data_IF_870654502805
#
_entry.id   IF_870654502805
#
_cell.length_a   1.000
_cell.length_b   1.000
_cell.length_c   1.000
_cell.angle_alpha   90.00
_cell.angle_beta   90.00
_cell.angle_gamma   90.00
#
_symmetry.space_group_name_H-M   'P 1'
#
loop_
_entity.id
_entity.type
_entity.pdbx_description
1 polymer ?
#
# COMPACT_ATOMS: atom_id res chain seq x y z
N UNK A 1 -3.98 9.54 -1.97
CA UNK A 1 -4.65 8.26 -3.13
C UNK A 1 -4.13 9.61 -4.59
N UNK A 2 -2.87 9.56 -5.34
CA UNK A 2 -2.26 10.21 -6.47
C UNK A 2 -3.10 10.18 -7.67
N UNK A 3 -2.65 9.21 -7.59
CA UNK A 3 -3.74 8.37 -9.59
C UNK A 3 -5.00 7.92 -9.10
N UNK A 4 -5.65 8.27 -8.09
CA UNK A 4 -7.24 8.00 -8.42
C UNK A 4 -7.95 9.27 -7.77
N UNK A 5 -9.04 9.65 -8.61
CA UNK A 5 -9.84 10.61 -8.31
C UNK A 5 -11.54 10.06 -8.21
N UNK A 6 -12.12 10.96 -7.39
CA UNK A 6 -13.66 10.54 -7.24
C UNK A 6 -14.40 11.14 -8.99
N UNK A 7 -15.32 10.56 -9.16
CA UNK A 7 -15.89 11.43 -10.19
C UNK A 7 -16.54 12.30 -10.05
N UNK A 8 -15.69 13.69 -10.12
CA UNK A 8 -16.17 15.29 -10.51
C UNK A 8 -15.57 15.84 -11.32
N UNK A 9 -15.39 15.61 -12.43
CA UNK A 9 -14.95 16.46 -13.80
C UNK A 9 -14.91 17.93 -13.45
N UNK A 10 -16.02 18.19 -13.16
CA UNK A 10 -15.93 20.15 -13.28
C UNK A 10 -15.30 20.56 -11.69
N UNK A 11 -14.76 20.04 -11.06
CA UNK A 11 -13.90 20.48 -10.14
C UNK A 11 -12.81 20.78 -10.35
N UNK A 12 -12.51 22.17 -9.90
CA UNK A 12 -11.44 22.70 -10.16
C UNK A 12 -10.43 22.38 -9.56
N UNK A 13 -8.93 22.13 -9.79
CA UNK A 13 -7.62 21.87 -9.26
C UNK A 13 -7.31 22.52 -8.43
N UNK A 14 -6.88 22.77 -7.22
CA UNK A 14 -6.87 23.83 -6.47
C UNK A 14 -5.22 24.10 -6.44
N UNK A 15 -4.33 23.32 -6.40
CA UNK A 15 -2.90 23.51 -6.99
C UNK A 15 -2.41 23.76 -8.32
N UNK A 16 -3.33 23.68 -9.53
CA UNK A 16 -3.20 24.65 -10.62
C UNK A 16 -4.01 25.10 -11.02
N UNK A 17 -4.29 26.68 -10.91
CA UNK A 17 -5.49 27.41 -10.93
C UNK A 17 -5.99 27.47 -12.66
N UNK A 18 -7.19 26.80 -13.42
CA UNK A 18 -7.37 26.91 -14.60
C UNK A 18 -7.69 25.22 -15.03
N UNK A 19 -7.46 24.72 -14.29
CA UNK A 19 -7.62 22.70 -14.68
C UNK A 19 -8.64 22.25 -13.80
N UNK A 20 -9.46 21.35 -14.68
CA UNK A 20 -10.13 20.50 -13.91
C UNK A 20 -10.39 19.09 -13.58
N UNK A 21 -10.67 18.35 -12.78
CA UNK A 21 -10.20 16.95 -12.94
C UNK A 21 -10.41 16.52 -14.42
N UNK A 22 -11.81 16.70 -15.42
CA UNK A 22 -11.51 15.82 -16.46
C UNK A 22 -10.50 16.42 -17.05
N UNK A 23 -8.97 17.22 -16.66
CA UNK A 23 -8.31 17.14 -17.70
C UNK A 23 -7.09 16.41 -17.28
N UNK A 24 -7.26 16.09 -16.72
CA UNK A 24 -6.00 15.40 -15.96
C UNK A 24 -6.43 13.96 -16.22
N UNK A 25 -7.41 13.41 -16.32
CA UNK A 25 -7.70 12.12 -16.23
C UNK A 25 -7.48 11.07 -17.00
N UNK A 26 -7.15 9.55 -16.94
CA UNK A 26 -6.48 9.30 -18.21
C UNK A 26 -7.81 8.76 -19.59
N UNK A 27 -8.06 9.26 -20.21
CA UNK A 27 -8.76 8.28 -21.31
C UNK A 27 -8.32 7.15 -22.49
N UNK A 28 -9.46 6.72 -22.80
CA UNK A 28 -9.35 5.59 -23.29
C UNK A 28 -10.73 5.34 -24.55
N UNK A 29 -11.01 5.40 -25.73
CA UNK A 29 -11.88 5.27 -26.93
C UNK A 29 -13.02 6.48 -26.17
N UNK A 30 -12.45 7.49 -26.08
CA UNK A 30 -13.01 8.86 -25.76
C UNK A 30 -13.78 8.87 -23.84
N UNK A 31 -13.62 7.90 -23.26
CA UNK A 31 -14.07 7.62 -21.99
C UNK A 31 -13.36 7.98 -21.27
N UNK A 32 -13.29 8.39 -19.59
CA UNK A 32 -12.26 8.17 -18.47
C UNK A 32 -12.44 6.48 -18.16
N UNK A 33 -10.56 6.13 -17.67
CA UNK A 33 -10.34 5.19 -17.36
C UNK A 33 -10.99 5.21 -15.72
N UNK A 34 -11.86 3.84 -15.54
CA UNK A 34 -12.43 3.84 -13.97
C UNK A 34 -11.66 2.53 -13.74
N UNK A 35 -11.75 2.44 -11.73
CA UNK A 35 -10.99 1.35 -11.89
C UNK A 35 -11.70 1.63 -10.58
N UNK A 36 -12.10 0.52 -9.48
CA UNK A 36 -12.72 0.63 -8.26
C UNK A 36 -13.41 1.74 -8.29
N UNK A 37 -14.60 2.49 -8.68
CA UNK A 37 -15.39 3.21 -8.48
C UNK A 37 -14.88 4.94 -9.06
N UNK A 38 -13.57 5.04 -9.57
CA UNK A 38 -12.78 6.25 -9.72
C UNK A 38 -11.89 6.09 -10.65
N UNK A 39 -11.64 7.16 -11.44
CA UNK A 39 -11.00 7.75 -12.20
C UNK A 39 -9.68 7.59 -12.24
N UNK A 40 -9.01 7.08 -13.06
CA UNK A 40 -7.57 7.22 -13.05
C UNK A 40 -6.97 8.85 -13.56
N UNK A 41 -6.01 9.08 -13.29
CA UNK A 41 -4.98 10.28 -13.46
C UNK A 41 -4.19 10.15 -14.06
N UNK A 42 -3.45 10.93 -15.37
CA UNK A 42 -2.57 11.01 -15.78
C UNK A 42 -1.14 11.51 -14.86
N UNK A 43 -0.38 10.71 -14.56
CA UNK A 43 0.75 10.64 -13.87
C UNK A 43 2.03 11.71 -14.33
N UNK A 44 1.94 11.80 -15.84
CA UNK A 44 2.51 12.83 -16.58
C UNK A 44 2.13 14.47 -16.59
N UNK A 45 1.19 14.70 -16.09
CA UNK A 45 0.15 15.60 -16.01
C UNK A 45 0.88 16.79 -14.90
N UNK A 46 1.21 18.19 -15.29
CA UNK A 46 1.67 18.88 -14.55
C UNK A 46 0.98 19.35 -13.10
N UNK A 47 -0.47 19.17 -13.18
CA UNK A 47 -0.85 19.16 -11.68
C UNK A 47 -1.10 17.60 -10.51
N UNK A 48 -0.52 16.66 -11.42
CA UNK A 48 -0.33 15.11 -10.41
C UNK A 48 0.86 15.66 -10.16
N UNK A 49 2.01 16.29 -10.38
CA UNK A 49 3.25 17.20 -9.32
C UNK A 49 2.84 17.39 -8.97
N UNK A 50 2.32 18.72 -8.66
CA UNK A 50 2.09 19.52 -7.88
C UNK A 50 1.58 19.56 -6.84
N UNK A 51 0.40 18.01 -6.88
CA UNK A 51 -0.43 17.82 -6.05
C UNK A 51 0.45 16.44 -5.31
N UNK A 52 1.57 15.81 -5.42
CA UNK A 52 2.53 14.70 -5.09
C UNK A 52 3.87 16.15 -4.16
N UNK A 53 4.06 16.79 -4.72
CA UNK A 53 4.76 17.77 -4.28
C UNK A 53 4.34 18.67 -2.60
N UNK A 54 2.66 19.09 -2.81
CA UNK A 54 2.27 19.40 -1.70
C UNK A 54 1.79 18.35 -0.79
N UNK A 55 1.17 17.71 -0.69
CA UNK A 55 0.82 16.22 -0.11
C UNK A 55 2.64 16.07 0.72
N UNK A 56 3.98 15.42 -0.09
CA UNK A 56 4.75 15.79 0.51
C UNK A 56 5.21 16.77 1.29
N UNK A 57 5.56 17.97 0.81
CA UNK A 57 5.65 18.99 1.80
C UNK A 57 4.53 19.50 3.35
N UNK A 58 3.18 18.69 3.35
CA UNK A 58 2.66 18.69 4.23
C UNK A 58 2.76 17.47 5.10
N UNK A 59 3.37 15.74 4.61
CA UNK A 59 3.60 15.29 5.44
C UNK A 59 5.04 15.07 6.19
N UNK A 60 6.31 15.48 6.21
CA UNK A 60 7.39 16.56 5.76
C UNK A 60 7.05 17.54 7.04
N UNK A 61 6.80 18.32 6.76
CA UNK A 61 6.09 19.40 8.51
C UNK A 61 5.51 18.59 10.05
N UNK A 62 4.49 17.60 9.04
CA UNK A 62 4.26 16.71 10.10
C UNK A 62 4.97 15.63 10.86
N UNK A 63 6.06 15.65 10.26
CA UNK A 63 7.42 15.02 10.74
C UNK A 63 6.69 13.99 10.52
N UNK A 64 6.13 13.15 9.82
CA UNK A 64 5.85 11.78 8.86
C UNK A 64 7.09 11.14 8.35
N UNK A 65 7.97 9.44 8.85
CA UNK A 65 8.70 8.92 8.45
C UNK A 65 8.15 7.76 7.44
N UNK A 66 7.09 7.59 7.26
CA UNK A 66 6.43 6.27 6.68
C UNK A 66 5.38 6.77 5.61
N UNK A 67 4.60 6.16 4.59
CA UNK A 67 3.96 6.84 4.09
C UNK A 67 3.18 5.29 3.18
N UNK A 68 2.12 4.92 3.38
CA UNK A 68 1.62 4.22 2.67
C UNK A 68 1.00 4.78 1.48
N UNK A 69 1.26 4.22 0.12
CA UNK A 69 0.77 4.92 -1.00
C UNK A 69 -0.44 3.39 -1.29
N UNK A 70 -1.66 3.87 -1.71
CA UNK A 70 -2.79 3.03 -1.81
C UNK A 70 -3.31 3.29 -3.52
N UNK A 71 -3.52 2.18 -4.05
CA UNK A 71 -4.46 2.64 -5.56
C UNK A 71 -3.72 2.94 -6.54
N UNK A 72 -2.13 2.28 -6.59
CA UNK A 72 -1.76 2.88 -7.08
C UNK A 72 -1.49 2.04 -8.61
N UNK A 73 -2.35 1.23 -8.58
CA UNK A 73 -2.82 0.88 -10.10
C UNK A 73 -3.32 1.34 -11.39
N UNK A 74 -4.08 2.84 -10.52
CA UNK A 74 -4.55 3.24 -11.58
C UNK A 74 -4.11 4.27 -12.64
N UNK A 75 -2.47 4.60 -11.56
CA UNK A 75 -1.57 5.12 -12.38
C UNK A 75 -0.49 4.67 -13.88
N UNK A 76 -1.34 2.89 -13.63
CA UNK A 76 -0.69 2.26 -14.41
C UNK A 76 -1.90 1.71 -15.88
N UNK A 77 -2.70 2.63 -15.83
CA UNK A 77 -4.09 2.10 -16.46
C UNK A 77 -3.43 2.73 -17.77
N UNK A 78 -4.12 2.02 -18.99
CA UNK A 78 -3.66 2.04 -20.64
C UNK A 78 -4.33 3.20 -20.97
N UNK A 79 -4.27 3.94 -21.86
CA UNK A 79 -4.61 5.12 -22.14
C UNK A 79 -4.78 5.96 -23.64
N UNK A 80 -5.42 6.46 -24.65
CA UNK A 80 -5.00 6.81 -26.04
C UNK A 80 -3.83 7.51 -25.72
N UNK A 81 -3.94 8.57 -25.04
CA UNK A 81 -2.57 9.08 -24.55
C UNK A 81 -2.44 9.90 -23.03
N UNK A 82 -1.21 10.53 -23.11
CA UNK A 82 -0.62 11.23 -21.90
C UNK A 82 -0.27 12.12 -21.90
N UNK A 83 -0.30 13.20 -20.83
CA UNK A 83 -0.30 14.61 -21.02
C UNK A 83 1.63 15.06 -21.82
N UNK A 84 2.15 14.03 -20.97
CA UNK A 84 3.69 13.86 -21.60
C UNK A 84 3.27 12.91 -22.82
N UNK A 85 4.02 13.39 -24.28
CA UNK A 85 3.64 12.62 -25.80
C UNK A 85 4.85 11.42 -25.67
N UNK A 86 5.80 11.04 -25.12
CA UNK A 86 7.13 10.53 -25.33
C UNK A 86 6.29 9.14 -24.40
N UNK A 87 5.48 9.11 -23.58
CA UNK A 87 4.44 8.15 -22.82
C UNK A 87 3.48 7.88 -23.58
N UNK A 88 4.24 5.90 -23.89
CA UNK A 88 2.85 5.50 -25.11
C UNK A 88 2.26 4.05 -24.10
N UNK A 89 2.74 3.87 -22.78
CA UNK A 89 1.52 2.72 -22.06
C UNK A 89 1.73 2.96 -20.86
N UNK A 90 0.84 2.77 -20.19
CA UNK A 90 0.47 2.41 -19.07
C UNK A 90 1.82 2.39 -17.97
N UNK A 91 2.46 1.50 -18.54
CA UNK A 91 3.81 1.06 -17.42
C UNK A 91 4.45 2.51 -17.82
N UNK A 92 4.46 2.90 -18.57
CA UNK A 92 5.84 3.77 -18.42
C UNK A 92 4.98 5.40 -17.58
N UNK A 93 3.94 5.36 -18.08
CA UNK A 93 3.15 6.36 -16.97
C UNK A 93 3.37 6.41 -15.58
N UNK A 94 2.91 4.98 -15.25
CA UNK A 94 3.23 4.53 -13.88
C UNK A 94 4.95 4.83 -13.22
N UNK A 95 5.46 4.23 -14.24
CA UNK A 95 7.17 4.42 -13.72
C UNK A 95 7.54 5.82 -13.98
N UNK A 96 7.11 6.92 -15.02
CA UNK A 96 7.35 8.31 -14.57
C UNK A 96 6.26 8.66 -13.06
N UNK A 97 5.13 8.42 -12.66
CA UNK A 97 4.81 8.82 -11.79
C UNK A 97 5.55 8.48 -10.55
N UNK A 98 6.21 7.04 -10.60
CA UNK A 98 6.77 6.59 -9.32
C UNK A 98 8.08 7.30 -9.22
N UNK A 99 8.98 7.66 -10.51
CA UNK A 99 10.08 8.75 -10.37
C UNK A 99 9.81 9.89 -9.55
N UNK A 100 8.75 10.63 -10.23
CA UNK A 100 8.40 11.84 -9.16
C UNK A 100 7.64 11.83 -7.76
N UNK A 101 7.29 10.15 -7.23
CA UNK A 101 7.09 9.84 -5.89
C UNK A 101 7.92 9.88 -5.31
N UNK A 102 9.24 9.22 -5.66
CA UNK A 102 10.35 9.13 -5.34
C UNK A 102 11.49 10.29 -4.82
N UNK A 103 11.30 11.34 -6.06
CA UNK A 103 11.40 12.92 -5.95
C UNK A 103 11.18 13.59 -4.67
N UNK A 104 10.30 13.22 -4.34
CA UNK A 104 9.27 14.02 -2.97
C UNK A 104 9.26 13.15 -1.95
N UNK A 105 8.90 12.10 -1.77
CA UNK A 105 9.11 11.17 -1.15
C UNK A 105 9.89 9.94 -0.59
N UNK A 106 10.72 9.97 -1.07
CA UNK A 106 12.05 9.49 -0.97
C UNK A 106 13.12 9.22 -0.09
N UNK A 107 13.01 9.79 0.88
CA UNK A 107 13.07 9.96 2.10
C UNK A 107 12.51 9.26 3.13
N UNK A 108 10.93 8.89 2.73
CA UNK A 108 10.47 8.02 3.61
C UNK A 108 10.15 7.07 3.40
N UNK A 109 9.34 5.92 4.26
CA UNK A 109 9.47 4.62 4.05
C UNK A 109 8.12 4.46 3.41
N UNK A 110 8.71 3.94 2.45
CA UNK A 110 7.79 3.67 1.15
C UNK A 110 6.89 2.57 1.15
N UNK A 111 5.62 2.51 1.76
CA UNK A 111 5.04 1.27 1.48
C UNK A 111 3.55 1.17 0.11
N UNK A 112 4.29 0.32 -0.55
CA UNK A 112 3.08 0.49 -1.90
C UNK A 112 1.29 -0.30 -1.37
N UNK A 113 0.46 -0.05 -2.19
CA UNK A 113 -0.49 -1.02 -1.91
C UNK A 113 -1.59 -0.96 -3.41
N UNK A 114 -1.75 -1.94 -3.64
CA UNK A 114 -2.92 -2.03 -4.87
C UNK A 114 -1.86 -1.43 -6.00
N UNK A 115 -0.73 -1.98 -6.27
CA UNK A 115 0.24 -1.71 -7.01
C UNK A 115 0.65 -2.46 -8.09
N UNK A 116 1.01 -2.49 -9.06
CA UNK A 116 1.85 -3.42 -9.56
C UNK A 116 2.96 -3.95 -8.97
N UNK A 117 3.69 -5.21 -9.22
CA UNK A 117 4.91 -5.72 -8.60
C UNK A 117 6.02 -5.20 -8.83
N UNK A 118 5.73 -4.68 -9.99
CA UNK A 118 7.38 -4.27 -10.46
C UNK A 118 6.55 -2.90 -11.28
N UNK A 119 7.35 -1.56 -11.48
CA UNK A 119 8.76 -1.74 -11.06
C UNK A 119 9.05 -1.54 -9.21
N UNK A 120 9.81 -2.35 -8.68
CA UNK A 120 10.04 -2.45 -7.05
C UNK A 120 10.44 -1.70 -6.35
N UNK A 121 12.15 -1.12 -7.28
CA UNK A 121 13.02 -0.29 -6.28
C UNK A 121 12.50 1.22 -6.15
N UNK A 122 10.98 1.75 -6.25
CA UNK A 122 10.62 2.81 -5.64
C UNK A 122 10.30 2.54 -3.82
N UNK A 123 10.21 1.21 -3.74
CA UNK A 123 9.65 1.07 -2.41
C UNK A 123 10.17 0.06 -1.65
N UNK A 124 10.34 0.07 -0.03
CA UNK A 124 10.76 -0.65 0.46
C UNK A 124 10.01 -1.99 1.03
N UNK A 125 8.33 -1.40 0.88
CA UNK A 125 7.59 -2.33 1.48
C UNK A 125 6.28 -2.51 0.38
N UNK A 126 5.35 -3.30 0.04
CA UNK A 126 4.45 -3.78 -0.84
C UNK A 126 3.24 -4.40 -0.07
N UNK A 127 2.27 -4.20 0.09
CA UNK A 127 1.09 -5.06 0.28
C UNK A 127 0.65 -6.29 -0.18
N UNK A 128 0.96 -7.55 0.58
CA UNK A 128 0.56 -8.57 -0.08
C UNK A 128 -1.07 -9.19 -0.13
N UNK A 129 -1.68 -8.89 0.66
CA UNK A 129 -3.09 -9.40 0.86
C UNK A 129 -4.20 -8.70 0.70
N UNK A 130 -5.18 -8.64 0.36
CA UNK A 130 -6.76 -7.50 0.84
C UNK A 130 -6.27 -6.89 2.38
N UNK A 131 -7.05 -6.16 2.83
CA UNK A 131 -7.47 -5.41 4.47
C UNK A 131 -7.64 -6.70 4.97
N UNK A 132 -7.01 -7.22 6.20
CA UNK A 132 -7.50 -7.69 7.17
C UNK A 132 -8.03 -6.93 8.73
N UNK A 133 -8.98 -7.68 9.35
CA UNK A 133 -9.12 -7.00 10.08
C UNK A 133 -8.99 -8.21 11.36
N UNK A 134 -9.69 -8.19 12.19
CA UNK A 134 -9.50 -9.09 13.41
C UNK A 134 -10.17 -10.35 13.16
N UNK A 135 -10.58 -11.21 11.95
CA UNK A 135 -11.08 -12.16 11.60
C UNK A 135 -10.27 -13.70 10.87
N UNK A 136 -9.98 -14.59 11.58
CA UNK A 136 -9.70 -15.73 11.06
C UNK A 136 -9.29 -15.61 9.30
N UNK A 137 -10.65 -16.01 8.71
CA UNK A 137 -9.94 -15.50 7.22
C UNK A 137 -9.48 -14.82 6.73
N UNK A 138 -9.27 -13.64 7.35
CA UNK A 138 -8.52 -12.48 6.73
C UNK A 138 -6.75 -12.71 7.22
N UNK A 139 -6.97 -13.50 8.33
CA UNK A 139 -5.31 -13.96 8.65
C UNK A 139 -4.86 -14.87 7.75
N UNK A 140 -6.13 -16.07 7.49
CA UNK A 140 -6.00 -16.97 6.37
C UNK A 140 -5.75 -16.40 5.04
N UNK A 141 -6.08 -15.82 4.29
CA UNK A 141 -6.22 -14.94 3.35
C UNK A 141 -4.49 -14.40 2.72
N UNK A 142 -3.81 -13.78 4.26
CA UNK A 142 -2.52 -13.07 4.43
C UNK A 142 -1.75 -14.18 4.51
N UNK A 143 -1.95 -15.30 5.43
CA UNK A 143 -0.84 -16.57 5.19
C UNK A 143 -0.92 -16.99 3.86
N UNK A 144 -2.14 -17.41 3.05
CA UNK A 144 -2.07 -17.87 1.69
C UNK A 144 -1.15 -16.91 0.89
N UNK A 145 -1.62 -15.49 0.75
CA UNK A 145 -0.86 -14.70 -0.16
C UNK A 145 0.74 -14.83 0.25
N UNK A 146 1.01 -14.84 1.51
CA UNK A 146 1.99 -14.93 2.11
C UNK A 146 3.20 -16.30 1.28
N UNK A 147 2.30 -17.45 1.42
CA UNK A 147 2.66 -19.13 1.18
C UNK A 147 3.09 -18.88 -0.61
N UNK A 148 2.14 -18.46 -1.26
CA UNK A 148 2.30 -18.37 -2.76
C UNK A 148 3.09 -16.96 -3.48
N UNK A 149 3.49 -15.81 -2.54
CA UNK A 149 4.19 -14.98 -2.75
C UNK A 149 5.81 -14.83 -1.79
N UNK A 150 5.79 -15.57 -1.04
CA UNK A 150 6.96 -15.25 -0.27
C UNK A 150 8.38 -15.50 -1.53
N UNK A 151 8.30 -15.21 -2.30
CA UNK A 151 9.76 -15.08 -3.07
C UNK A 151 9.81 -13.04 -3.65
N UNK A 152 8.16 -12.80 -2.85
CA UNK A 152 8.93 -10.91 -3.32
C UNK A 152 9.62 -10.55 -1.49
N UNK A 153 9.98 -11.39 -0.81
CA UNK A 153 11.60 -11.27 0.10
C UNK A 153 12.24 -10.60 -0.60
N UNK A 154 12.33 -11.49 -1.80
CA UNK A 154 13.72 -10.90 -2.72
C UNK A 154 13.47 -10.07 -3.70
N UNK A 155 12.29 -9.44 -3.29
CA UNK A 155 12.19 -8.01 -4.55
C UNK A 155 12.07 -6.83 -3.22
N UNK A 156 11.13 -6.89 -2.57
CA UNK A 156 10.89 -5.65 -1.59
C UNK A 156 11.80 -5.82 -0.16
N UNK A 157 11.86 -5.17 0.65
CA UNK A 157 12.91 -5.38 1.93
C UNK A 157 11.92 -6.01 2.62
N UNK A 158 10.32 -5.62 2.73
CA UNK A 158 9.19 -6.46 3.62
C UNK A 158 8.14 -6.18 2.71
N UNK A 159 7.30 -7.74 3.32
CA UNK A 159 5.79 -7.69 2.74
C UNK A 159 4.94 -7.17 3.60
N UNK A 160 4.11 -6.69 3.35
CA UNK A 160 3.31 -5.85 4.18
C UNK A 160 1.74 -6.54 4.41
N UNK A 161 1.74 -7.19 5.59
CA UNK A 161 0.63 -8.10 5.54
C UNK A 161 -0.59 -7.28 6.27
N UNK A 162 -0.93 -6.29 5.88
CA UNK A 162 -1.92 -5.62 6.27
C UNK A 162 -1.59 -5.37 7.87
N UNK A 163 -2.90 -4.21 8.40
CA UNK A 163 -2.50 -4.12 10.09
C UNK A 163 -2.77 -4.69 10.51
N UNK A 164 -2.56 -5.24 11.77
CA UNK A 164 -2.66 -6.26 13.01
C UNK A 164 -3.85 -5.22 13.78
N UNK A 165 -5.08 -6.05 14.17
CA UNK A 165 -5.93 -5.55 14.72
C UNK A 165 -6.06 -6.63 15.71
N UNK A 166 -6.45 -6.48 16.69
CA UNK A 166 -6.66 -7.52 18.12
C UNK A 166 -7.68 -7.02 19.19
N UNK A 167 -8.55 -6.07 18.63
CA UNK A 167 -9.44 -6.02 19.23
C UNK A 167 -10.87 -6.69 18.93
N UNK A 168 -11.83 -7.23 19.48
CA UNK A 168 -12.67 -8.43 19.49
C UNK A 168 -12.25 -9.70 18.82
N UNK A 169 -10.96 -10.03 19.06
CA UNK A 169 -10.47 -11.53 18.89
C UNK A 169 -10.20 -12.20 20.50
N UNK A 170 -10.14 -13.74 19.81
CA UNK A 170 -9.69 -14.41 20.84
C UNK A 170 -7.69 -14.15 21.15
N UNK A 171 -7.53 -15.08 22.01
CA UNK A 171 -6.54 -15.29 22.17
C UNK A 171 -5.34 -15.92 20.80
N UNK A 172 -6.27 -16.72 20.45
CA UNK A 172 -5.72 -17.94 19.23
C UNK A 172 -5.74 -17.00 18.40
N UNK A 173 -6.55 -16.28 17.15
CA UNK A 173 -7.08 -15.21 16.41
C UNK A 173 -5.71 -14.23 16.94
N UNK A 174 -5.56 -13.80 17.93
CA UNK A 174 -4.69 -12.74 18.10
C UNK A 174 -3.33 -12.86 17.72
N UNK A 175 -3.13 -14.19 18.26
CA UNK A 175 -1.76 -15.26 17.75
C UNK A 175 -1.29 -15.24 16.34
N UNK A 176 -2.51 -15.87 15.89
CA UNK A 176 -2.49 -15.82 14.37
C UNK A 176 -2.08 -14.60 13.42
N UNK A 177 -2.94 -14.11 13.90
CA UNK A 177 -2.56 -12.38 13.08
C UNK A 177 -1.47 -11.90 13.55
N UNK A 178 -0.96 -11.90 14.69
CA UNK A 178 0.66 -11.68 14.93
C UNK A 178 1.35 -12.37 14.29
N UNK A 179 1.34 -13.57 13.76
CA UNK A 179 2.36 -14.33 13.62
C UNK A 179 2.40 -13.76 12.08
N UNK A 180 1.22 -13.34 11.10
CA UNK A 180 1.64 -12.82 10.06
C UNK A 180 2.72 -11.96 10.37
N UNK A 181 2.45 -10.82 10.47
CA UNK A 181 3.16 -9.76 10.94
C UNK A 181 4.89 -10.06 11.44
N UNK A 182 5.32 -11.24 12.40
CA UNK A 182 6.68 -11.69 12.71
C UNK A 182 7.07 -12.54 10.91
N UNK A 183 6.35 -13.17 10.53
CA UNK A 183 6.68 -13.87 9.01
C UNK A 183 7.27 -12.93 8.14
N UNK A 184 6.26 -11.75 8.21
CA UNK A 184 6.58 -10.40 6.64
C UNK A 184 7.82 -9.58 7.54
N UNK A 185 8.13 -9.46 8.81
CA UNK A 185 9.27 -8.97 9.90
C UNK A 185 8.55 -7.13 9.87
N UNK A 186 7.14 -7.37 9.60
CA UNK A 186 6.22 -5.44 9.84
C UNK A 186 5.69 -5.50 10.50
N UNK A 187 5.60 -5.07 11.33
CA UNK A 187 4.26 -4.71 12.69
C UNK A 187 3.50 -3.12 12.20
N UNK A 188 2.20 -3.69 11.59
CA UNK A 188 1.42 -2.19 11.58
C UNK A 188 0.40 -2.20 11.96
N UNK A 189 0.43 -1.15 13.70
CA UNK A 189 -0.50 -1.14 14.35
C UNK A 189 -2.84 -0.96 13.64
N UNK A 190 -2.96 -1.43 14.04
CA UNK A 190 -4.32 -1.18 13.17
C UNK A 190 -5.73 -1.04 14.56
N UNK A 191 -5.09 -0.63 15.73
CA UNK A 191 -6.20 -0.40 16.48
C UNK A 191 -5.94 1.03 17.35
N UNK A 192 -6.95 2.05 18.15
CA UNK A 192 -6.45 2.67 19.09
C UNK A 192 -5.65 2.87 20.23
N UNK A 193 -4.47 3.11 19.98
CA UNK A 193 -3.36 3.17 20.96
C UNK A 193 -3.41 4.53 21.77
N UNK A 194 -4.13 5.42 21.21
CA UNK A 194 -4.15 6.99 22.02
C UNK A 194 -4.31 6.63 23.89
N UNK A 195 -4.83 7.71 24.05
CA UNK A 195 -5.69 7.69 25.77
C UNK A 195 -7.22 7.21 25.39
N UNK A 196 -8.06 7.99 24.98
CA UNK A 196 -9.17 6.99 24.39
C UNK A 196 -9.34 5.63 23.98
N UNK A 197 -8.23 4.85 23.56
CA UNK A 197 -8.17 3.29 23.19
C UNK A 197 -8.58 2.59 24.37
N UNK A 198 -9.15 1.38 24.53
CA UNK A 198 -9.35 0.69 24.86
C UNK A 198 -8.20 -0.04 25.48
N UNK A 199 -8.86 -0.25 27.24
CA UNK A 199 -7.47 -0.88 28.12
C UNK A 199 -7.32 -2.64 27.60
N UNK A 200 -8.10 -3.10 27.04
CA UNK A 200 -7.94 -4.30 26.60
C UNK A 200 -7.17 -4.23 25.71
N UNK A 201 -7.59 -3.64 24.75
CA UNK A 201 -6.09 -3.50 23.58
C UNK A 201 -4.79 -3.30 24.00
N UNK A 202 -4.94 -2.13 24.65
CA UNK A 202 -3.42 -2.10 24.53
C UNK A 202 -2.71 -3.19 25.49
N UNK A 203 -3.40 -3.92 26.46
CA UNK A 203 -2.50 -4.83 27.18
C UNK A 203 -2.90 -6.35 26.36
N UNK A 204 -3.29 -6.24 24.98
CA UNK A 204 -3.03 -7.40 24.14
C UNK A 204 -1.76 -6.81 23.29
N UNK A 205 -1.82 -5.72 23.18
CA UNK A 205 -0.20 -5.10 22.11
C UNK A 205 1.21 -5.21 23.07
N UNK A 206 0.58 -4.75 24.35
CA UNK A 206 1.61 -4.99 24.99
C UNK A 206 2.69 -6.53 25.15
N UNK A 207 1.06 -7.38 25.30
CA UNK A 207 1.55 -9.02 25.31
C UNK A 207 2.07 -9.80 23.60
N UNK A 208 1.59 -8.63 22.97
CA UNK A 208 2.75 -9.63 21.37
C UNK A 208 2.80 -8.41 20.71
N UNK A 209 2.85 -7.36 20.86
CA UNK A 209 3.61 -6.26 19.69
C UNK A 209 5.19 -5.91 20.46
N UNK A 210 4.70 -5.71 21.98
CA UNK A 210 6.49 -5.42 22.55
C UNK A 210 6.93 -6.48 22.83
N UNK A 211 6.72 -7.95 22.54
CA UNK A 211 7.47 -8.95 23.50
C UNK A 211 9.06 -8.91 22.32
N UNK A 212 10.05 -8.95 23.08
CA UNK A 212 11.66 -8.73 22.66
C UNK A 212 11.83 -10.00 21.64
N UNK A 213 11.27 -11.53 22.44
CA UNK A 213 11.78 -12.55 21.78
C UNK A 213 10.44 -12.93 20.67
N UNK A 214 9.52 -12.23 20.53
CA UNK A 214 8.82 -12.24 19.03
C UNK A 214 9.30 -11.38 18.28
N UNK A 215 9.57 -9.90 18.53
CA UNK A 215 10.28 -8.97 17.53
C UNK A 215 12.01 -9.22 17.30
N UNK A 216 12.18 -10.12 17.95
CA UNK A 216 13.54 -11.01 17.00
C UNK A 216 13.59 -11.76 16.36
N UNK A 217 12.44 -12.58 16.08
CA UNK A 217 12.41 -13.52 14.96
C UNK A 217 12.11 -12.94 13.83
N UNK A 218 12.21 -12.05 13.38
CA UNK A 218 11.52 -11.24 12.46
C UNK A 218 13.03 -10.31 11.61
N UNK A 219 14.01 -10.33 13.03
CA UNK A 219 14.71 -9.38 12.17
C UNK A 219 15.67 -10.00 11.23
N UNK A 220 15.51 -9.48 9.86
CA UNK A 220 16.36 -9.90 8.94
C UNK A 220 16.10 -11.15 8.26
N UNK A 221 15.51 -11.87 8.69
CA UNK A 221 14.98 -13.15 7.98
C UNK A 221 13.42 -13.67 7.41
N UNK A 222 14.34 -14.07 5.96
CA UNK A 222 12.84 -14.34 5.05
C UNK A 222 12.41 -15.32 5.42
N UNK A 223 11.01 -16.00 5.37
CA UNK A 223 10.40 -16.66 5.50
C UNK A 223 9.77 -17.50 3.77
N UNK A 224 9.57 -18.33 4.06
CA UNK A 224 8.99 -19.55 2.87
C UNK A 224 8.34 -20.80 3.23
N UNK A 225 7.35 -21.25 2.36
CA UNK A 225 6.70 -22.74 2.61
C UNK A 225 7.62 -23.82 2.96
N UNK A 226 7.24 -24.33 4.06
CA UNK A 226 8.03 -25.75 4.07
C UNK A 226 7.96 -26.89 3.05
N UNK A 227 6.98 -26.50 2.68
CA UNK A 227 6.42 -27.80 0.71
C UNK A 227 7.23 -27.29 -0.07
N UNK A 228 7.83 -26.01 0.12
CA UNK A 228 8.21 -25.60 -0.92
C UNK A 228 7.51 -24.62 -1.91
N UNK A 229 6.23 -24.93 -2.34
CA UNK A 229 5.59 -24.84 -3.07
C UNK A 229 4.44 -23.85 -3.11
N UNK A 230 4.23 -23.31 -1.72
CA UNK A 230 3.04 -22.26 -2.01
C UNK A 230 1.82 -23.41 -1.67
N UNK A 231 1.86 -24.21 -2.15
CA UNK A 231 -0.03 -24.69 -2.35
C UNK A 231 -0.82 -24.62 -0.77
N UNK A 232 -2.44 -24.45 -1.45
CA UNK A 232 -3.17 -24.56 -0.03
C UNK A 232 -3.16 -25.56 0.31
N UNK A 233 -2.74 -26.10 1.17
CA UNK A 233 -3.56 -27.41 1.68
C UNK A 233 -4.53 -27.18 2.42
N UNK A 234 -4.90 -28.70 2.32
CA UNK A 234 -7.03 -28.57 2.62
C UNK A 234 -7.05 -28.52 3.92
N UNK A 235 -6.15 -29.22 4.73
CA UNK A 235 -5.86 -29.82 5.90
C UNK A 235 -4.74 -28.93 6.90
N UNK A 236 -4.63 -27.77 6.75
CA UNK A 236 -4.06 -26.96 8.02
C UNK A 236 -5.02 -25.80 8.32
#
# INVERSE_FOLDING_TARGET
DVYKRQKNPEREIKEIPGYKYKDVYLYANGKPQELDGAYAVDPTHPSSEAMMKRTSELFHRAGFEYVKMDFMTHGAMEADKWYNPEIQTGIQGYNYGMQLLDKYFGDMYINLSISPVFPAHYAQSRRIACDAWNKMKDTEYTLNALSYGWWQDKVYQFNDPDHIVLRDATDGENRARVTSGVITGIFIAGDDFSKGGSKEVKEKAMKYLTNAEINAIANGQSFHPVDGNGEKSENQ
#
